data_IF_972221396238
#
_entry.id   IF_972221396238
#
_cell.length_a   1.000
_cell.length_b   1.000
_cell.length_c   1.000
_cell.angle_alpha   90.00
_cell.angle_beta   90.00
_cell.angle_gamma   90.00
#
_symmetry.space_group_name_H-M   'P 1'
#
loop_
_entity.id
_entity.type
_entity.pdbx_description
1 polymer ?
#
# COMPACT_ATOMS: atom_id res chain seq x y z
N UNK A 1 2.79 13.83 -0.43
CA UNK A 1 3.41 12.68 0.48
C UNK A 1 3.15 11.92 1.73
N UNK A 2 2.82 10.90 1.80
CA UNK A 2 2.57 10.90 3.32
C UNK A 2 3.59 10.61 4.20
N UNK A 3 3.21 11.87 5.11
CA UNK A 3 4.08 11.50 6.39
C UNK A 3 4.33 10.72 7.62
N UNK A 4 4.85 10.64 7.97
CA UNK A 4 5.21 9.57 9.32
C UNK A 4 4.08 9.91 10.32
N UNK A 5 4.05 11.06 10.95
CA UNK A 5 2.52 11.54 11.89
C UNK A 5 1.19 11.16 11.43
N UNK A 6 0.84 11.36 10.38
CA UNK A 6 -0.09 11.09 9.51
C UNK A 6 -0.96 9.50 9.99
N UNK A 7 0.34 8.47 9.79
CA UNK A 7 0.16 7.06 10.08
C UNK A 7 -0.11 6.91 11.15
N UNK A 8 0.85 7.54 11.96
CA UNK A 8 0.53 7.32 13.49
C UNK A 8 -0.34 7.93 14.23
N UNK A 9 -0.94 9.45 13.55
CA UNK A 9 -2.44 9.42 14.06
C UNK A 9 -3.77 8.65 13.26
N UNK A 10 -3.76 8.13 12.23
CA UNK A 10 -4.17 6.83 11.93
C UNK A 10 -4.47 5.94 12.88
N UNK A 11 -3.19 5.35 13.75
CA UNK A 11 -3.15 4.13 14.16
C UNK A 11 -3.81 4.94 15.80
N UNK A 12 -3.19 6.04 16.16
CA UNK A 12 -3.96 6.39 17.45
C UNK A 12 -5.57 6.46 17.35
N UNK A 13 -5.86 6.67 15.99
CA UNK A 13 -7.47 7.05 16.09
C UNK A 13 -8.33 5.23 16.03
N UNK A 14 -7.38 4.74 15.12
CA UNK A 14 -7.50 3.04 15.15
C UNK A 14 -7.57 2.43 16.49
N UNK A 15 -7.16 2.49 17.47
CA UNK A 15 -6.80 2.38 18.79
C UNK A 15 -7.67 2.60 19.88
N UNK A 16 -8.22 3.68 19.75
CA UNK A 16 -9.04 4.18 20.50
C UNK A 16 -11.02 4.04 19.90
N UNK A 17 -10.51 4.22 18.37
CA UNK A 17 -12.28 3.31 18.56
C UNK A 17 -12.06 1.78 18.74
N UNK A 18 -11.21 0.99 19.04
CA UNK A 18 -11.02 -0.10 19.58
C UNK A 18 -11.40 -0.51 21.07
N UNK A 19 -10.99 -0.05 21.37
CA UNK A 19 -10.77 0.65 23.25
C UNK A 19 -12.31 1.43 23.77
N UNK A 20 -12.31 2.52 23.16
CA UNK A 20 -13.12 3.74 23.86
C UNK A 20 -14.78 3.97 22.62
N UNK A 21 -14.00 3.40 21.50
CA UNK A 21 -15.01 4.61 20.43
C UNK A 21 -14.47 5.81 20.10
N UNK A 22 -14.79 6.05 19.00
CA UNK A 22 -14.41 7.79 18.49
C UNK A 22 -15.92 8.39 18.52
N UNK A 23 -15.37 9.53 18.38
CA UNK A 23 -16.27 10.95 18.83
C UNK A 23 -16.72 10.92 16.97
N UNK A 24 -17.71 11.43 16.59
CA UNK A 24 -18.38 11.69 15.06
C UNK A 24 -17.16 12.43 15.02
N UNK A 25 -16.71 13.62 15.32
CA UNK A 25 -15.76 14.37 14.74
C UNK A 25 -14.37 13.36 14.49
N UNK A 26 -13.89 12.60 14.79
CA UNK A 26 -12.67 11.78 15.24
C UNK A 26 -12.64 10.58 14.04
N UNK A 27 -14.01 10.56 13.79
CA UNK A 27 -14.78 9.49 12.72
C UNK A 27 -14.04 9.82 11.57
N UNK A 28 -14.46 11.25 11.32
CA UNK A 28 -14.42 12.27 9.74
C UNK A 28 -12.82 12.47 9.63
N UNK A 29 -12.13 12.95 10.53
CA UNK A 29 -10.82 12.95 10.84
C UNK A 29 -9.92 11.59 10.06
N UNK A 30 -10.40 10.39 10.94
CA UNK A 30 -9.85 8.77 10.63
C UNK A 30 -10.40 8.76 9.50
N UNK A 31 -11.28 9.11 8.79
CA UNK A 31 -11.90 8.59 6.98
C UNK A 31 -11.37 9.43 6.11
N UNK A 32 -11.21 10.78 6.10
CA UNK A 32 -10.44 11.91 5.79
C UNK A 32 -8.70 11.76 5.49
N UNK A 33 -8.22 10.85 6.82
CA UNK A 33 -6.99 10.75 6.82
C UNK A 33 -6.75 9.37 6.35
N UNK A 34 -7.62 8.05 6.11
CA UNK A 34 -7.59 6.81 5.29
C UNK A 34 -7.95 7.25 4.08
N UNK A 35 -8.42 8.25 3.68
CA UNK A 35 -8.99 8.01 2.29
C UNK A 35 -7.57 9.00 1.20
N UNK A 36 -7.05 9.90 1.85
CA UNK A 36 -5.60 10.35 1.14
C UNK A 36 -4.40 9.46 1.36
N UNK A 37 -4.21 8.70 2.60
CA UNK A 37 -3.55 7.41 2.10
C UNK A 37 -3.67 6.66 1.18
N UNK A 38 -5.13 6.19 0.85
CA UNK A 38 -6.00 4.79 0.14
C UNK A 38 -5.30 5.93 -1.29
N UNK A 39 -5.57 6.99 -1.51
CA UNK A 39 -5.34 7.44 -2.46
C UNK A 39 -3.81 7.65 -3.02
N UNK A 40 -2.80 8.35 -2.41
CA UNK A 40 -1.26 7.42 -2.49
C UNK A 40 -0.68 6.22 -2.90
N UNK A 41 -1.12 5.55 -1.79
CA UNK A 41 -0.66 4.07 -2.09
C UNK A 41 -1.14 3.42 -3.35
N UNK A 42 -2.82 3.79 -3.66
CA UNK A 42 -3.29 3.46 -5.32
C UNK A 42 -2.15 4.21 -6.45
N UNK A 43 -1.70 5.36 -6.01
CA UNK A 43 -0.28 6.13 -7.16
C UNK A 43 0.75 5.37 -7.25
N UNK A 44 1.34 4.46 -5.66
CA UNK A 44 2.94 4.07 -5.74
C UNK A 44 1.95 2.58 -6.33
N UNK A 45 0.85 2.18 -6.27
CA UNK A 45 0.86 0.83 -6.61
C UNK A 45 0.86 1.24 -8.01
N UNK A 46 0.24 1.42 -8.68
CA UNK A 46 0.03 1.56 -10.29
C UNK A 46 1.90 2.25 -10.79
N UNK A 47 2.42 2.96 -9.75
CA UNK A 47 3.93 2.92 -10.84
C UNK A 47 4.79 2.07 -10.57
N UNK A 48 4.43 1.06 -9.49
CA UNK A 48 5.42 -0.02 -9.29
C UNK A 48 4.98 -0.65 -9.94
N UNK A 49 3.51 -1.10 -10.80
CA UNK A 49 3.43 -2.26 -11.60
C UNK A 49 3.72 -1.89 -12.57
N UNK A 50 3.88 0.12 -13.14
CA UNK A 50 4.10 0.25 -14.40
C UNK A 50 5.95 0.22 -14.83
N UNK A 51 6.64 0.23 -13.41
CA UNK A 51 7.92 -0.54 -13.55
C UNK A 51 8.44 -1.80 -13.41
N UNK A 52 7.60 -2.58 -13.71
CA UNK A 52 7.67 -4.09 -13.57
C UNK A 52 7.54 -3.95 -15.13
N UNK A 53 9.13 -4.56 -15.27
CA UNK A 53 9.56 -5.30 -16.64
C UNK A 53 9.59 -6.66 -16.70
N UNK A 54 8.71 -7.07 -17.89
CA UNK A 54 8.89 -8.44 -17.88
C UNK A 54 10.40 -8.70 -17.80
N UNK A 55 10.90 -9.89 -16.77
CA UNK A 55 12.00 -10.66 -17.71
C UNK A 55 11.86 -11.19 -18.34
N UNK A 56 12.38 -10.89 -19.46
CA UNK A 56 12.81 -11.84 -20.71
C UNK A 56 13.57 -12.68 -20.33
N UNK A 57 13.57 -13.70 -19.65
CA UNK A 57 14.48 -14.97 -19.44
C UNK A 57 15.27 -15.19 -20.83
N UNK A 58 16.43 -14.30 -20.57
CA UNK A 58 17.74 -14.34 -21.25
C UNK A 58 18.13 -15.85 -21.17
N UNK A 59 18.12 -16.52 -22.25
CA UNK A 59 18.26 -18.02 -21.99
C UNK A 59 19.99 -18.32 -22.09
N UNK A 60 20.48 -18.26 -21.08
CA UNK A 60 21.91 -18.49 -21.00
C UNK A 60 22.03 -19.37 -19.91
N UNK A 61 20.96 -20.86 -19.47
CA UNK A 61 20.89 -21.31 -18.61
C UNK A 61 21.02 -22.56 -19.22
N UNK A 62 22.24 -22.92 -18.13
CA UNK A 62 23.03 -24.49 -18.32
C UNK A 62 21.74 -25.54 -17.88
N UNK A 63 20.67 -25.32 -17.51
CA UNK A 63 19.93 -25.95 -16.94
C UNK A 63 19.05 -27.38 -17.58
N UNK A 64 18.90 -28.43 -17.23
CA UNK A 64 17.99 -29.88 -17.43
C UNK A 64 16.46 -29.45 -17.27
N UNK A 65 16.05 -28.35 -17.92
CA UNK A 65 14.63 -28.30 -17.30
C UNK A 65 13.84 -28.24 -19.13
N UNK A 66 12.97 -29.29 -19.22
CA UNK A 66 12.15 -29.43 -20.51
C UNK A 66 11.19 -29.04 -20.49
N UNK A 67 11.37 -27.17 -21.06
CA UNK A 67 10.33 -26.38 -21.38
C UNK A 67 9.78 -26.35 -22.86
N UNK A 68 8.51 -27.19 -22.62
CA UNK A 68 8.28 -27.35 -24.18
C UNK A 68 7.78 -26.17 -25.09
N UNK A 69 8.29 -26.50 -26.36
CA UNK A 69 7.84 -25.88 -27.20
C UNK A 69 6.19 -24.80 -27.62
#
# INVERSE_FOLDING_TARGET
>A
MISREMIDRINELSKKSREAGLTEEEKQEQQELRSKYIEYIKGQVKHQLDSIKFAEHKHDCSCVCKCKK
#
